data_IF_332952956316
#
_entry.id   IF_332952956316
#
_cell.length_a   1.000
_cell.length_b   1.000
_cell.length_c   1.000
_cell.angle_alpha   90.00
_cell.angle_beta   90.00
_cell.angle_gamma   90.00
#
_symmetry.space_group_name_H-M   'P 1'
#
loop_
_entity.id
_entity.type
_entity.pdbx_description
1 polymer ?
#
# COMPACT_ATOMS: atom_id res chain seq x y z
N UNK A 1 53.64 -60.77 12.36
CA UNK A 1 52.80 -59.96 11.49
C UNK A 1 51.44 -60.12 11.51
N UNK A 2 50.48 -59.54 11.39
CA UNK A 2 49.33 -59.79 11.19
C UNK A 2 48.48 -58.92 11.42
N UNK A 3 47.15 -58.64 10.11
CA UNK A 3 46.76 -57.01 9.84
C UNK A 3 45.75 -56.43 10.99
N UNK A 4 46.03 -55.09 11.18
CA UNK A 4 45.43 -53.89 11.92
C UNK A 4 43.86 -54.45 11.06
N UNK A 5 42.81 -54.25 11.77
CA UNK A 5 41.37 -53.94 11.39
C UNK A 5 41.51 -52.38 10.91
N UNK A 6 40.84 -52.07 9.37
CA UNK A 6 40.65 -50.39 9.44
C UNK A 6 38.91 -50.28 9.62
N UNK A 7 38.72 -49.53 10.20
CA UNK A 7 37.60 -49.23 10.81
C UNK A 7 36.87 -48.55 9.46
N UNK A 8 35.50 -48.61 9.34
CA UNK A 8 33.82 -48.60 8.89
C UNK A 8 33.75 -47.17 8.88
N UNK A 9 33.89 -46.63 7.75
CA UNK A 9 33.28 -45.23 8.08
C UNK A 9 31.69 -45.13 8.00
N UNK A 10 31.23 -45.61 8.75
CA UNK A 10 29.58 -46.10 9.03
C UNK A 10 29.24 -45.31 10.76
N UNK A 11 29.96 -45.20 11.51
CA UNK A 11 29.94 -45.31 12.92
C UNK A 11 30.24 -44.11 13.37
N UNK A 12 30.86 -42.96 12.60
CA UNK A 12 31.14 -41.51 13.43
C UNK A 12 30.18 -40.36 12.99
N UNK A 13 28.81 -40.91 12.28
CA UNK A 13 28.07 -39.98 11.89
C UNK A 13 26.99 -39.79 12.48
N UNK A 14 27.16 -40.42 13.91
CA UNK A 14 26.15 -40.39 14.82
C UNK A 14 26.54 -40.03 16.50
N UNK A 15 27.33 -39.14 16.88
CA UNK A 15 28.02 -38.81 17.83
C UNK A 15 28.09 -36.96 17.59
N UNK A 16 28.01 -36.19 16.27
CA UNK A 16 28.13 -34.72 16.25
C UNK A 16 26.84 -34.26 16.94
N UNK A 17 26.04 -34.31 17.27
CA UNK A 17 24.62 -34.10 17.85
C UNK A 17 24.54 -33.83 19.14
N UNK A 18 25.18 -32.96 20.31
CA UNK A 18 25.20 -32.70 21.47
C UNK A 18 25.96 -31.46 21.53
N UNK A 19 25.57 -30.38 21.25
CA UNK A 19 26.21 -29.08 21.86
C UNK A 19 25.23 -28.08 23.24
N UNK A 20 24.56 -29.15 23.68
CA UNK A 20 23.57 -28.56 24.37
C UNK A 20 24.16 -28.61 26.15
N UNK A 21 25.79 -28.19 25.94
CA UNK A 21 26.47 -28.07 27.37
C UNK A 21 26.57 -26.67 28.13
N UNK A 22 25.88 -26.50 28.79
CA UNK A 22 25.71 -24.94 29.36
C UNK A 22 27.08 -24.03 29.89
N UNK A 23 28.50 -25.13 29.82
CA UNK A 23 29.48 -24.70 30.57
C UNK A 23 29.95 -23.45 28.44
N UNK A 24 29.78 -23.45 27.86
CA UNK A 24 29.82 -22.67 26.76
C UNK A 24 29.27 -21.15 26.68
N UNK A 25 28.66 -20.70 27.66
CA UNK A 25 28.07 -19.60 28.07
C UNK A 25 29.37 -18.45 28.46
N UNK A 26 30.14 -17.98 27.33
CA UNK A 26 31.56 -17.20 27.37
C UNK A 26 30.84 -15.75 28.43
N UNK A 27 31.14 -15.74 29.45
CA UNK A 27 30.48 -14.56 30.23
C UNK A 27 31.65 -13.28 30.02
N UNK A 28 31.81 -12.93 29.00
CA UNK A 28 32.83 -11.92 28.89
C UNK A 28 31.82 -10.60 29.29
N UNK A 29 31.31 -10.32 30.18
CA UNK A 29 30.92 -8.82 30.36
C UNK A 29 31.69 -7.92 30.00
N UNK A 30 31.14 -6.85 28.95
CA UNK A 30 31.66 -5.78 28.22
C UNK A 30 32.27 -4.83 29.08
N UNK A 31 33.38 -4.58 29.65
CA UNK A 31 33.16 -3.04 30.41
C UNK A 31 32.56 -1.90 30.25
N UNK A 32 32.43 -1.42 29.21
CA UNK A 32 31.68 -0.40 28.68
C UNK A 32 30.32 -1.12 27.95
N UNK A 33 29.21 -1.31 28.29
CA UNK A 33 27.89 -1.80 27.63
C UNK A 33 27.29 -0.18 26.77
N UNK A 34 27.77 0.55 26.95
CA UNK A 34 26.95 1.75 26.35
C UNK A 34 28.07 1.82 24.89
N UNK A 35 29.41 1.81 24.86
CA UNK A 35 30.02 1.21 23.67
C UNK A 35 30.10 0.18 23.10
N UNK A 36 29.44 -1.12 23.38
CA UNK A 36 29.35 -2.51 22.80
C UNK A 36 27.80 -2.35 22.11
N UNK A 37 27.06 -1.16 22.74
CA UNK A 37 25.84 -1.43 22.32
C UNK A 37 25.79 -0.25 20.65
N UNK A 38 26.87 0.74 20.98
CA UNK A 38 27.01 1.74 19.56
C UNK A 38 27.75 0.58 18.82
N UNK A 39 28.83 0.09 18.60
CA UNK A 39 29.12 -0.91 17.82
C UNK A 39 28.33 -1.78 17.59
N UNK A 40 27.43 -2.67 17.80
CA UNK A 40 26.49 -3.09 17.32
C UNK A 40 25.54 -2.28 16.58
N UNK A 41 25.12 -1.02 16.88
CA UNK A 41 23.98 -0.29 16.19
C UNK A 41 24.98 0.09 15.18
N UNK A 42 26.08 0.52 14.50
CA UNK A 42 27.08 1.29 13.51
C UNK A 42 27.51 -0.36 12.90
N UNK A 43 27.44 -1.38 13.16
CA UNK A 43 27.63 -2.46 12.34
C UNK A 43 26.54 -3.14 12.30
N UNK A 44 25.53 -3.03 12.29
CA UNK A 44 23.74 -2.95 11.93
C UNK A 44 23.26 -2.44 10.53
N UNK A 45 23.87 -0.93 10.96
CA UNK A 45 23.37 -0.09 9.44
C UNK A 45 24.59 -0.04 8.82
N UNK A 46 25.72 -0.66 9.45
CA UNK A 46 26.56 -1.00 7.90
C UNK A 46 26.06 -2.17 7.40
N UNK A 47 26.25 -3.13 7.86
CA UNK A 47 24.98 -4.31 7.31
C UNK A 47 24.12 -4.17 6.45
N UNK A 48 23.23 -3.50 7.05
CA UNK A 48 22.22 -2.92 6.15
C UNK A 48 21.96 -2.09 5.07
N UNK A 49 23.38 -1.08 5.25
CA UNK A 49 23.81 -0.46 3.54
C UNK A 49 24.43 -1.22 3.03
N UNK A 50 25.11 -2.35 3.02
CA UNK A 50 25.98 -2.75 2.60
C UNK A 50 25.13 -4.22 1.59
N UNK A 51 23.81 -4.30 2.60
CA UNK A 51 22.98 -5.67 1.86
C UNK A 51 21.81 -4.47 0.69
N UNK A 52 21.86 -3.28 1.20
CA UNK A 52 21.11 -2.61 -0.70
C UNK A 52 21.99 -2.28 -0.91
N UNK A 53 23.32 -1.66 -1.18
CA UNK A 53 24.37 -1.22 -2.22
C UNK A 53 24.14 -2.71 -2.87
N UNK A 54 24.11 -3.66 -2.14
CA UNK A 54 24.76 -5.18 -3.13
C UNK A 54 23.47 -5.74 -3.73
N UNK A 55 21.90 -5.37 -3.33
CA UNK A 55 20.95 -5.10 -4.09
C UNK A 55 20.66 -4.39 -5.48
N UNK A 56 21.46 -3.09 -4.98
CA UNK A 56 21.29 -2.22 -5.83
C UNK A 56 22.41 -2.51 -7.14
N UNK A 57 23.62 -2.96 -6.91
CA UNK A 57 24.81 -3.05 -7.46
C UNK A 57 24.48 -4.66 -8.80
N UNK A 58 23.59 -5.23 -8.02
CA UNK A 58 23.02 -7.22 -8.61
C UNK A 58 21.98 -6.24 -9.52
N UNK A 59 20.76 -5.72 -9.25
CA UNK A 59 19.96 -4.68 -10.49
C UNK A 59 20.21 -4.28 -11.56
N UNK A 60 21.79 -3.63 -11.20
CA UNK A 60 22.59 -2.54 -12.14
C UNK A 60 23.45 -3.42 -12.86
N UNK A 61 23.66 -4.91 -12.68
CA UNK A 61 24.85 -5.28 -13.43
C UNK A 61 23.63 -6.06 -14.52
N UNK A 62 22.36 -6.67 -13.71
CA UNK A 62 20.73 -7.38 -14.57
C UNK A 62 20.61 -6.21 -15.73
N UNK A 63 20.33 -4.79 -15.25
CA UNK A 63 20.23 -4.25 -16.37
C UNK A 63 21.42 -3.99 -17.32
N UNK A 64 22.16 -4.04 -17.26
CA UNK A 64 23.55 -3.75 -18.35
C UNK A 64 23.09 -4.74 -19.01
N UNK A 65 23.03 -6.17 -18.43
CA UNK A 65 23.27 -7.71 -19.64
C UNK A 65 21.86 -7.79 -20.67
N UNK A 66 20.48 -7.08 -19.90
CA UNK A 66 19.39 -7.06 -20.62
C UNK A 66 19.11 -5.77 -21.60
N UNK A 67 20.29 -4.61 -21.75
CA UNK A 67 20.44 -3.49 -22.34
C UNK A 67 21.23 -3.90 -23.61
N UNK A 68 21.85 -4.88 -23.30
CA UNK A 68 23.38 -5.39 -24.95
C UNK A 68 22.20 -6.11 -25.21
N UNK A 69 21.52 -7.50 -24.76
CA UNK A 69 20.58 -8.60 -25.39
C UNK A 69 19.75 -7.36 -26.19
N UNK A 70 18.87 -6.28 -25.86
CA UNK A 70 17.91 -5.64 -26.68
C UNK A 70 18.89 -5.01 -27.84
N UNK A 71 20.28 -4.38 -27.44
CA UNK A 71 20.82 -4.04 -28.78
C UNK A 71 21.36 -5.47 -29.74
N UNK A 72 20.93 -6.09 -30.01
CA UNK A 72 21.45 -7.44 -30.12
C UNK A 72 20.23 -8.16 -31.09
N UNK A 73 19.48 -7.93 -29.98
CA UNK A 73 18.20 -8.35 -31.04
C UNK A 73 17.17 -7.29 -31.86
N UNK A 74 17.62 -5.65 -31.50
CA UNK A 74 17.26 -5.11 -32.37
C UNK A 74 18.16 -4.96 -33.97
N UNK A 75 19.21 -4.86 -33.47
CA UNK A 75 20.63 -5.69 -34.93
C UNK A 75 19.99 -6.61 -35.55
N UNK A 76 19.55 -7.56 -35.13
CA UNK A 76 18.92 -8.69 -35.93
C UNK A 76 17.58 -8.03 -37.22
N UNK A 77 16.89 -7.66 -36.17
CA UNK A 77 15.52 -7.02 -37.08
C UNK A 77 15.87 -6.48 -38.44
N UNK A 78 16.81 -5.85 -38.38
CA UNK A 78 17.43 -4.67 -39.40
C UNK A 78 17.74 -5.08 -40.73
N UNK A 79 17.46 -6.17 -40.80
CA UNK A 79 18.32 -7.53 -41.97
C UNK A 79 17.17 -7.83 -42.66
N UNK A 80 15.68 -8.45 -42.46
CA UNK A 80 14.62 -8.70 -43.56
C UNK A 80 14.33 -7.46 -45.06
N UNK A 81 14.63 -8.34 -46.34
CA UNK A 81 14.56 -7.83 -47.62
C UNK A 81 12.57 -7.86 -47.72
N UNK A 82 12.26 -6.62 -48.34
CA UNK A 82 10.81 -6.67 -48.41
C UNK A 82 10.37 -6.88 -50.61
N UNK A 83 9.44 -6.95 -50.41
CA UNK A 83 8.93 -7.39 -51.93
C UNK A 83 7.41 -6.94 -51.73
N UNK A 84 6.31 -6.36 -53.05
CA UNK A 84 5.89 -5.38 -53.30
C UNK A 84 5.02 -5.84 -54.58
N UNK A 85 4.04 -4.83 -54.73
CA UNK A 85 2.65 -4.79 -55.89
C UNK A 85 2.40 -3.49 -55.66
N UNK A 86 1.88 -2.85 -56.98
CA UNK A 86 1.14 -1.70 -57.18
C UNK A 86 0.18 -1.72 -58.22
N UNK A 87 -0.25 -0.33 -58.67
CA UNK A 87 -1.54 0.42 -58.96
C UNK A 87 -2.79 0.03 -58.43
N UNK A 88 -3.77 0.91 -59.17
CA UNK A 88 -3.69 2.50 -59.56
C UNK A 88 -5.17 3.27 -60.33
N UNK A 89 -5.29 4.61 -60.28
CA UNK A 89 -5.73 5.25 -61.23
C UNK A 89 -7.09 6.18 -59.75
N UNK A 90 -8.40 6.71 -60.58
CA UNK A 90 -8.27 7.88 -60.80
C UNK A 90 -9.59 8.70 -60.54
N UNK A 91 -9.91 9.63 -60.74
CA UNK A 91 -9.79 11.32 -61.16
C UNK A 91 -10.74 12.59 -61.00
N UNK A 92 -10.64 13.70 -60.36
CA UNK A 92 -11.33 14.88 -60.40
C UNK A 92 -12.12 15.77 -59.41
N UNK A 93 -12.59 16.75 -59.80
CA UNK A 93 -12.62 17.44 -60.77
C UNK A 93 -12.18 19.43 -59.88
N UNK A 94 -12.46 20.74 -60.62
CA UNK A 94 -12.53 22.01 -59.87
C UNK A 94 -13.48 22.00 -59.43
N UNK A 95 -13.73 23.77 -58.86
CA UNK A 95 -13.28 24.93 -59.60
C UNK A 95 -13.79 26.30 -58.63
N UNK A 96 -13.23 27.23 -58.74
CA UNK A 96 -13.43 28.71 -58.65
C UNK A 96 -12.96 29.38 -57.29
N UNK A 97 -13.23 31.00 -57.25
CA UNK A 97 -12.08 31.05 -56.17
C UNK A 97 -12.82 33.13 -55.45
N UNK A 98 -11.91 33.01 -54.92
CA UNK A 98 -12.31 34.47 -53.96
C UNK A 98 -12.64 35.63 -54.21
N UNK A 99 -13.17 36.54 -53.02
CA UNK A 99 -13.45 37.90 -53.14
C UNK A 99 -13.38 38.80 -52.05
N UNK A 100 -12.37 40.01 -51.69
CA UNK A 100 -12.44 40.77 -50.23
C UNK A 100 -12.74 42.11 -50.97
N UNK A 101 -12.49 43.36 -49.35
CA UNK A 101 -12.97 43.34 -48.34
C UNK A 101 -13.40 44.49 -48.38
N UNK A 102 -14.06 44.59 -46.84
CA UNK A 102 -14.74 45.80 -45.77
C UNK A 102 -15.58 45.44 -44.72
N UNK A 103 -14.99 45.66 -43.53
CA UNK A 103 -13.72 46.54 -42.94
C UNK A 103 -14.23 47.17 -41.37
N UNK A 104 -13.33 46.47 -40.58
CA UNK A 104 -13.43 46.59 -39.26
C UNK A 104 -12.27 46.67 -38.00
N UNK A 105 -11.85 47.39 -37.71
CA UNK A 105 -10.64 46.69 -36.25
C UNK A 105 -10.88 47.95 -35.25
N UNK A 106 -10.54 47.54 -34.36
CA UNK A 106 -9.57 46.45 -33.00
C UNK A 106 -9.94 45.89 -32.07
N UNK A 107 -9.74 45.12 -31.12
CA UNK A 107 -7.82 44.61 -31.06
C UNK A 107 -8.54 43.28 -30.28
N UNK A 108 -6.95 42.70 -29.17
CA UNK A 108 -6.96 42.19 -27.72
C UNK A 108 -6.71 40.96 -28.27
N UNK A 109 -6.16 40.26 -28.79
CA UNK A 109 -5.41 39.60 -28.73
C UNK A 109 -4.37 38.54 -27.96
N UNK A 110 -5.04 37.49 -26.29
CA UNK A 110 -4.23 37.22 -25.77
C UNK A 110 -3.49 35.98 -26.10
N UNK A 111 -2.12 36.66 -26.40
CA UNK A 111 -0.96 35.41 -26.58
C UNK A 111 -0.25 34.60 -25.27
N UNK A 112 0.23 33.98 -25.17
CA UNK A 112 0.74 33.06 -23.81
C UNK A 112 2.56 33.78 -24.49
N UNK A 113 3.18 33.92 -23.70
CA UNK A 113 4.56 33.98 -23.31
C UNK A 113 5.21 34.32 -21.69
N UNK A 114 6.05 32.90 -21.58
CA UNK A 114 6.64 33.13 -20.04
C UNK A 114 7.92 34.10 -19.85
N UNK A 115 7.49 35.15 -19.09
CA UNK A 115 8.53 35.79 -18.89
C UNK A 115 9.16 35.47 -16.93
N UNK A 116 10.36 35.04 -16.75
CA UNK A 116 10.87 34.81 -15.57
C UNK A 116 10.79 36.25 -14.82
N UNK A 117 9.87 36.37 -14.12
CA UNK A 117 9.32 37.43 -12.67
C UNK A 117 10.60 37.85 -11.82
N UNK A 118 11.16 39.16 -12.05
CA UNK A 118 12.34 39.40 -10.75
C UNK A 118 11.66 39.86 -9.35
N UNK A 119 12.36 38.91 -8.75
CA UNK A 119 11.83 39.24 -7.04
C UNK A 119 10.97 40.47 -6.66
N UNK A 120 10.02 40.90 -6.07
CA UNK A 120 9.87 41.80 -5.84
C UNK A 120 10.78 42.75 -4.68
N UNK A 121 10.65 44.32 -4.57
CA UNK A 121 11.65 44.51 -3.85
C UNK A 121 11.53 44.15 -2.28
N UNK A 122 13.07 43.95 -1.69
CA UNK A 122 12.87 43.57 -0.56
C UNK A 122 12.75 41.82 -0.19
N UNK A 123 12.31 41.13 -1.13
CA UNK A 123 12.86 39.30 -1.50
C UNK A 123 14.35 39.32 -0.93
N UNK A 124 14.16 38.31 -0.26
CA UNK A 124 15.67 38.17 0.42
C UNK A 124 16.49 38.95 1.86
N UNK A 125 15.42 39.88 1.75
CA UNK A 125 15.96 40.84 3.12
C UNK A 125 15.53 39.99 4.58
N UNK A 126 16.28 40.13 5.37
CA UNK A 126 15.81 39.64 6.78
C UNK A 126 14.74 40.70 6.91
N UNK A 127 13.80 39.77 7.83
CA UNK A 127 12.41 40.84 8.35
C UNK A 127 12.77 41.61 9.33
N UNK A 128 12.58 42.89 9.13
CA UNK A 128 12.50 43.65 10.21
C UNK A 128 11.14 43.92 11.33
N UNK A 129 11.60 42.97 12.27
CA UNK A 129 10.57 42.89 13.32
C UNK A 129 10.45 44.27 13.99
N UNK A 130 11.46 45.45 13.96
CA UNK A 130 11.03 46.61 14.55
C UNK A 130 9.74 47.81 13.47
N UNK A 131 9.98 47.43 12.63
CA UNK A 131 9.04 48.28 11.41
C UNK A 131 6.98 48.09 11.93
N UNK A 132 6.99 48.88 12.30
CA UNK A 132 5.16 49.04 12.41
C UNK A 132 4.67 49.72 11.01
N UNK A 133 3.88 48.19 10.63
CA UNK A 133 2.94 49.37 9.71
C UNK A 133 2.00 49.18 10.26
N UNK A 134 1.16 50.47 10.35
CA UNK A 134 -0.25 51.03 10.60
C UNK A 134 -1.20 50.58 9.52
N UNK A 135 -2.18 50.67 9.81
CA UNK A 135 -2.99 50.33 8.24
C UNK A 135 -3.36 51.86 7.68
N UNK A 136 -3.63 51.16 6.61
CA UNK A 136 -3.83 53.01 5.36
C UNK A 136 -4.75 53.56 6.30
N UNK A 137 -5.08 55.25 6.21
CA UNK A 137 -5.53 55.48 6.83
C UNK A 137 -7.37 55.49 5.98
N UNK A 138 -8.17 54.96 5.64
CA UNK A 138 -8.51 54.37 4.71
C UNK A 138 -9.33 53.07 5.00
N UNK A 139 -9.12 52.51 5.72
CA UNK A 139 -9.71 51.09 7.06
C UNK A 139 -11.00 51.03 7.31
N UNK A 140 -11.80 52.01 7.04
CA UNK A 140 -13.22 51.96 7.28
C UNK A 140 -14.04 51.34 6.31
N UNK A 141 -14.67 50.35 6.29
CA UNK A 141 -15.71 50.31 5.08
C UNK A 141 -16.99 51.52 5.01
N UNK A 142 -17.40 51.86 3.94
CA UNK A 142 -18.12 52.79 3.67
C UNK A 142 -19.39 52.84 3.87
N UNK A 143 -20.01 51.22 4.56
CA UNK A 143 -20.93 50.82 4.65
C UNK A 143 -21.37 49.51 5.80
N UNK A 144 -22.47 49.10 5.98
CA UNK A 144 -22.55 48.49 7.82
C UNK A 144 -21.85 47.27 6.74
N UNK A 145 -21.11 46.18 8.19
CA UNK A 145 -20.36 44.75 7.41
C UNK A 145 -21.71 43.85 7.21
N UNK A 146 -21.48 43.48 6.05
CA UNK A 146 -22.57 42.36 5.21
C UNK A 146 -23.27 41.17 5.50
N UNK A 147 -23.45 41.16 7.45
CA UNK A 147 -23.70 40.32 8.08
C UNK A 147 -25.23 40.67 8.73
N UNK A 148 -25.15 42.36 8.62
CA UNK A 148 -26.60 43.06 8.65
C UNK A 148 -27.56 43.19 7.62
N UNK A 149 -28.56 43.08 7.95
CA UNK A 149 -29.41 42.97 6.71
C UNK A 149 -30.09 44.31 7.37
N UNK A 150 -31.08 44.91 6.48
CA UNK A 150 -31.68 46.38 6.55
C UNK A 150 -32.86 46.58 7.68
N UNK A 151 -33.22 45.16 7.99
CA UNK A 151 -34.43 44.78 9.19
C UNK A 151 -34.14 44.25 10.52
N UNK A 152 -32.17 44.20 10.84
CA UNK A 152 -32.11 43.67 11.77
C UNK A 152 -32.03 44.49 12.76
N UNK A 153 -32.99 44.03 14.03
CA UNK A 153 -32.46 44.79 15.68
C UNK A 153 -31.32 44.09 16.34
N UNK A 154 -31.17 44.70 17.10
CA UNK A 154 -29.79 44.49 18.22
C UNK A 154 -30.31 42.83 18.58
N UNK A 155 -31.15 42.64 18.62
CA UNK A 155 -31.53 41.40 19.29
C UNK A 155 -32.24 40.22 18.30
N UNK A 156 -31.89 40.88 17.29
CA UNK A 156 -32.23 39.69 15.61
C UNK A 156 -30.23 38.96 15.80
N UNK A 157 -29.62 40.29 15.55
CA UNK A 157 -28.25 39.90 15.52
C UNK A 157 -27.99 38.98 16.82
N UNK A 158 -27.81 40.02 17.88
CA UNK A 158 -28.13 38.85 18.97
C UNK A 158 -28.32 37.46 19.29
N UNK A 159 -29.62 37.38 19.04
CA UNK A 159 -29.98 36.02 19.18
C UNK A 159 -29.34 34.82 18.06
N UNK A 160 -29.08 35.79 16.69
CA UNK A 160 -27.88 34.59 16.04
C UNK A 160 -26.89 34.54 16.43
N UNK A 161 -26.41 35.16 17.04
CA UNK A 161 -24.60 35.16 17.27
C UNK A 161 -24.95 34.20 18.86
N UNK A 162 -26.02 34.12 19.48
CA UNK A 162 -26.05 33.08 20.36
C UNK A 162 -26.55 31.54 19.76
N UNK A 163 -27.40 31.34 18.96
CA UNK A 163 -27.59 30.55 18.44
C UNK A 163 -26.32 29.89 17.29
N UNK A 164 -25.70 31.03 16.90
CA UNK A 164 -24.59 30.37 16.68
C UNK A 164 -23.49 29.61 17.36
N UNK A 165 -22.96 30.36 18.48
CA UNK A 165 -22.11 29.76 19.48
C UNK A 165 -22.81 28.86 20.17
N UNK A 166 -24.33 28.40 20.46
CA UNK A 166 -24.92 27.24 20.84
C UNK A 166 -24.73 26.39 19.69
N UNK A 167 -24.94 26.71 18.77
CA UNK A 167 -24.62 25.58 17.38
C UNK A 167 -23.19 24.60 17.46
N UNK A 168 -22.42 25.93 17.84
CA UNK A 168 -20.80 25.88 17.83
C UNK A 168 -20.31 24.48 19.07
N UNK A 169 -21.29 25.34 19.95
CA UNK A 169 -21.34 24.70 21.79
C UNK A 169 -21.52 23.06 21.44
N UNK A 170 -22.81 22.82 21.17
CA UNK A 170 -22.98 21.72 20.27
C UNK A 170 -22.79 20.78 19.76
N UNK A 171 -22.03 21.08 18.33
CA UNK A 171 -21.26 20.64 17.54
C UNK A 171 -19.74 20.45 17.77
N UNK A 172 -19.15 21.14 19.22
CA UNK A 172 -18.15 20.43 19.37
C UNK A 172 -18.24 19.80 20.93
N UNK A 173 -19.36 19.74 21.58
CA UNK A 173 -19.77 18.44 22.68
C UNK A 173 -20.21 16.85 21.84
N UNK A 174 -20.85 17.15 20.64
CA UNK A 174 -21.41 15.90 20.06
C UNK A 174 -20.00 15.20 19.36
N UNK A 175 -19.20 15.99 18.58
CA UNK A 175 -17.98 15.77 18.14
C UNK A 175 -16.51 15.12 19.58
N UNK A 176 -17.09 15.91 20.60
CA UNK A 176 -16.53 15.06 21.86
C UNK A 176 -16.72 13.92 22.01
N UNK A 177 -18.04 13.91 22.56
CA UNK A 177 -18.45 12.44 22.41
C UNK A 177 -18.19 11.24 21.01
N UNK A 178 -18.37 11.40 19.83
CA UNK A 178 -18.42 10.74 18.55
C UNK A 178 -16.36 10.91 18.39
N UNK A 179 -15.73 11.66 18.72
CA UNK A 179 -14.20 11.65 18.17
C UNK A 179 -13.11 10.90 19.66
N UNK A 180 -13.82 9.85 20.12
CA UNK A 180 -12.73 9.07 21.12
C UNK A 180 -11.91 8.25 19.59
N UNK A 181 -10.39 8.32 19.61
CA UNK A 181 -9.40 8.05 18.44
C UNK A 181 -9.89 6.47 18.21
N UNK A 182 -10.04 6.30 16.90
CA UNK A 182 -10.10 4.93 17.02
C UNK A 182 -8.78 4.09 16.50
N UNK A 183 -8.91 2.45 17.06
CA UNK A 183 -7.85 1.57 17.20
C UNK A 183 -8.05 0.45 16.21
N UNK A 184 -7.06 0.53 15.61
CA UNK A 184 -6.72 -0.16 13.90
C UNK A 184 -5.79 -1.22 14.67
N UNK A 185 -6.22 -2.51 14.22
CA UNK A 185 -5.41 -3.55 13.99
C UNK A 185 -4.65 -3.71 13.01
N UNK A 186 -3.52 -3.67 13.08
CA UNK A 186 -2.67 -4.46 11.47
C UNK A 186 -1.98 -5.40 11.54
N UNK A 187 -2.01 -6.98 11.28
CA UNK A 187 -1.36 -8.28 11.61
C UNK A 187 -0.09 -7.77 11.00
N UNK A 188 0.66 -8.41 12.18
CA UNK A 188 2.34 -8.72 12.40
C UNK A 188 2.89 -9.54 10.92
N UNK A 189 3.71 -8.91 9.52
CA UNK A 189 4.75 -9.35 9.13
C UNK A 189 5.12 -10.17 9.79
N UNK A 190 6.11 -11.30 9.10
CA UNK A 190 7.28 -12.44 9.78
C UNK A 190 7.63 -12.62 9.00
N UNK A 191 9.47 -11.84 9.65
CA UNK A 191 10.60 -12.75 9.12
C UNK A 191 11.14 -13.81 9.99
N UNK A 192 11.29 -15.00 9.15
CA UNK A 192 11.86 -16.23 9.12
C UNK A 192 13.60 -16.22 9.83
N UNK A 193 13.89 -17.06 10.59
CA UNK A 193 15.72 -17.07 10.96
C UNK A 193 16.13 -17.64 9.72
N UNK A 194 17.31 -16.95 8.50
CA UNK A 194 17.93 -17.74 7.60
C UNK A 194 18.61 -18.61 8.06
N UNK A 195 19.34 -19.45 7.61
CA UNK A 195 19.81 -20.84 8.28
C UNK A 195 21.63 -20.48 8.48
N UNK A 196 21.98 -20.61 9.58
CA UNK A 196 23.20 -20.06 9.78
C UNK A 196 23.57 -18.31 10.09
N UNK A 197 22.20 -17.90 10.06
CA UNK A 197 22.94 -16.48 10.29
C UNK A 197 22.92 -16.53 11.86
N UNK A 198 23.32 -14.52 12.12
CA UNK A 198 23.48 -14.36 13.43
C UNK A 198 22.87 -12.76 13.32
N UNK A 199 22.73 -12.82 14.98
CA UNK A 199 22.09 -11.09 14.89
C UNK A 199 20.47 -11.01 14.69
N UNK A 200 20.25 -9.95 14.12
CA UNK A 200 18.34 -10.19 13.55
C UNK A 200 18.21 -11.31 13.03
N UNK A 201 19.07 -11.68 11.70
CA UNK A 201 18.71 -12.52 10.48
C UNK A 201 18.76 -13.69 10.68
N UNK A 202 18.99 -14.18 11.84
CA UNK A 202 19.11 -15.44 12.77
C UNK A 202 18.04 -15.86 13.88
N UNK A 203 16.95 -14.81 14.16
CA UNK A 203 15.80 -15.07 14.84
C UNK A 203 14.58 -14.35 13.95
N UNK A 204 13.51 -15.71 14.70
CA UNK A 204 12.01 -14.78 14.37
C UNK A 204 12.28 -13.64 14.77
N UNK A 205 11.47 -12.50 13.53
CA UNK A 205 11.10 -11.16 13.89
C UNK A 205 9.86 -10.86 13.61
N UNK A 206 8.97 -9.99 14.28
CA UNK A 206 7.86 -9.33 13.47
C UNK A 206 7.82 -8.14 13.57
N UNK A 207 7.09 -7.63 12.17
CA UNK A 207 7.41 -6.84 11.73
C UNK A 207 6.00 -5.57 11.17
N UNK A 208 6.08 -4.79 10.73
CA UNK A 208 4.80 -3.77 10.39
C UNK A 208 5.36 -2.88 9.41
N UNK A 209 5.22 -2.76 7.92
CA UNK A 209 5.37 -1.77 6.92
C UNK A 209 5.10 0.02 7.40
N UNK A 210 6.17 0.51 7.05
CA UNK A 210 6.37 1.73 7.42
C UNK A 210 4.83 2.98 6.57
N UNK A 211 4.82 2.02 5.45
CA UNK A 211 4.57 2.20 4.45
C UNK A 211 2.30 2.21 4.77
N UNK A 212 2.07 1.35 4.91
CA UNK A 212 0.76 1.16 5.36
C UNK A 212 -0.02 1.41 6.94
N UNK A 213 1.63 1.92 7.52
CA UNK A 213 1.13 2.23 8.85
C UNK A 213 0.83 3.81 8.94
N UNK A 214 1.52 4.31 7.91
CA UNK A 214 1.42 5.96 7.44
C UNK A 214 0.36 6.25 6.65
N UNK A 215 -0.38 5.21 5.92
CA UNK A 215 -1.21 5.48 5.24
C UNK A 215 -2.35 5.45 6.09
N UNK A 216 -2.36 4.16 7.43
CA UNK A 216 -4.13 4.35 7.78
C UNK A 216 -3.71 5.71 8.62
N UNK A 217 -2.47 5.88 9.26
CA UNK A 217 -2.59 7.10 9.96
C UNK A 217 -2.75 8.50 9.73
N UNK A 218 -2.44 8.37 8.39
CA UNK A 218 -3.23 9.50 7.68
C UNK A 218 -4.66 10.38 7.95
N UNK A 219 -5.02 9.36 9.12
CA UNK A 219 -6.55 10.04 9.71
C UNK A 219 -6.69 10.17 11.36
N UNK A 220 -7.29 10.42 12.11
CA UNK A 220 -7.21 10.01 13.47
C UNK A 220 -7.31 8.73 14.11
N UNK A 221 -6.50 8.31 14.21
CA UNK A 221 -6.31 6.99 14.23
C UNK A 221 -5.23 6.49 14.98
N UNK A 222 -5.05 5.29 16.25
CA UNK A 222 -3.58 4.57 16.48
C UNK A 222 -4.17 3.16 15.59
N UNK A 223 -2.50 3.61 14.88
CA UNK A 223 -2.21 1.66 14.56
C UNK A 223 -2.21 0.94 15.49
N UNK A 224 -2.13 -0.19 15.91
CA UNK A 224 -1.76 -1.55 16.68
C UNK A 224 -1.19 -2.55 15.78
N UNK A 225 0.34 -2.58 15.92
CA UNK A 225 0.43 -3.99 15.36
C UNK A 225 0.13 -4.94 16.23
N UNK A 226 -0.57 -6.06 15.91
CA UNK A 226 -1.00 -7.54 16.32
C UNK A 226 0.00 -8.37 16.43
N UNK A 227 0.85 -8.73 16.89
CA UNK A 227 1.69 -9.47 17.02
C UNK A 227 0.95 -10.96 17.08
N UNK A 228 2.01 -11.73 16.47
CA UNK A 228 1.28 -13.86 16.01
C UNK A 228 1.57 -14.03 18.01
N UNK A 229 0.51 -14.79 18.46
CA UNK A 229 0.65 -15.31 19.63
C UNK A 229 1.46 -16.70 19.82
N UNK A 230 2.37 -16.71 19.33
CA UNK A 230 3.40 -18.18 19.43
C UNK A 230 3.22 -19.01 20.59
N UNK A 231 2.41 -20.15 20.35
CA UNK A 231 2.44 -21.17 21.63
C UNK A 231 3.49 -21.90 22.00
N UNK A 232 4.92 -21.53 20.92
CA UNK A 232 6.05 -22.71 21.41
C UNK A 232 7.45 -21.83 21.81
N UNK A 233 7.04 -20.66 22.11
CA UNK A 233 8.16 -19.69 23.14
C UNK A 233 8.22 -20.07 24.27
N UNK A 234 9.51 -20.10 24.52
CA UNK A 234 9.94 -19.60 25.76
C UNK A 234 9.77 -19.37 27.16
N UNK A 235 8.68 -18.33 26.71
CA UNK A 235 7.85 -17.63 27.78
C UNK A 235 6.72 -18.04 27.66
N UNK A 236 5.98 -18.01 29.21
CA UNK A 236 4.51 -18.47 29.84
C UNK A 236 4.01 -18.10 28.56
N UNK A 237 3.03 -18.62 28.07
CA UNK A 237 1.73 -18.65 27.34
C UNK A 237 0.96 -17.74 28.39
N UNK A 238 0.65 -16.38 27.43
CA UNK A 238 -0.73 -15.39 28.07
C UNK A 238 -1.89 -16.41 28.03
N UNK A 239 -2.84 -15.40 28.72
CA UNK A 239 -3.77 -15.58 28.57
C UNK A 239 -5.09 -15.07 27.53
N UNK A 240 -4.02 -13.81 26.93
CA UNK A 240 -4.98 -13.44 26.19
C UNK A 240 -4.82 -14.32 24.28
N UNK A 241 -6.15 -13.73 24.06
CA UNK A 241 -7.00 -14.47 22.58
C UNK A 241 -6.69 -13.74 21.42
N UNK A 242 -6.78 -14.41 20.33
CA UNK A 242 -6.57 -13.81 19.14
C UNK A 242 -8.50 -12.49 19.15
N UNK A 243 -9.54 -13.07 19.31
CA UNK A 243 -10.61 -12.34 19.97
C UNK A 243 -10.40 -11.36 21.06
N UNK A 244 -9.53 -11.34 22.14
CA UNK A 244 -9.48 -10.29 22.47
C UNK A 244 -8.61 -8.68 22.20
N UNK A 245 -7.78 -9.11 20.99
CA UNK A 245 -7.88 -8.26 20.31
C UNK A 245 -8.77 -7.25 20.19
N UNK A 246 -9.95 -8.23 19.07
CA UNK A 246 -11.12 -8.16 18.34
C UNK A 246 -11.65 -7.38 19.51
N UNK A 247 -12.44 -7.54 20.78
CA UNK A 247 -12.49 -7.04 21.31
C UNK A 247 -12.02 -5.17 21.51
N UNK A 248 -10.82 -5.42 21.61
CA UNK A 248 -10.27 -4.30 22.22
C UNK A 248 -9.67 -2.94 20.80
N UNK A 249 -10.13 -3.31 19.65
CA UNK A 249 -9.57 -2.67 18.84
C UNK A 249 -11.16 -2.61 18.08
N UNK A 250 -11.25 -1.65 17.17
CA UNK A 250 -12.29 -1.10 15.93
C UNK A 250 -12.15 -1.83 14.89
N UNK A 251 -11.53 -2.03 14.72
CA UNK A 251 -11.32 -2.41 12.70
C UNK A 251 -9.67 -3.75 12.45
N UNK A 252 -9.69 -4.19 11.79
CA UNK A 252 -8.77 -4.97 11.14
C UNK A 252 -7.92 -4.57 10.06
N UNK A 253 -6.39 -4.46 9.86
CA UNK A 253 -6.26 -4.50 8.44
C UNK A 253 -5.37 -5.54 8.13
N UNK A 254 -5.17 -6.26 7.30
CA UNK A 254 -4.35 -7.57 6.61
C UNK A 254 -3.26 -6.99 5.85
N UNK A 255 -2.21 -7.05 6.08
CA UNK A 255 -1.09 -5.90 5.48
C UNK A 255 -1.22 -7.13 4.05
N UNK A 256 -0.02 -6.60 2.84
CA UNK A 256 0.88 -7.63 2.08
C UNK A 256 1.66 -8.28 2.79
N UNK A 257 2.37 -9.25 2.47
CA UNK A 257 3.41 -10.55 2.53
C UNK A 257 3.92 -11.23 1.52
N UNK A 258 5.02 -12.22 1.91
CA UNK A 258 5.18 -13.47 1.53
C UNK A 258 3.99 -14.01 1.49
N UNK A 259 4.35 -14.96 0.08
CA UNK A 259 2.95 -15.62 -0.73
C UNK A 259 2.19 -16.58 1.00
N UNK A 260 0.85 -16.69 0.18
CA UNK A 260 -0.38 -17.54 0.75
C UNK A 260 0.22 -18.89 0.73
N UNK A 261 0.52 -19.79 1.79
CA UNK A 261 0.78 -20.72 1.53
C UNK A 261 -0.35 -21.55 0.52
N UNK A 262 0.03 -23.06 -0.74
CA UNK A 262 -0.97 -23.68 -1.05
C UNK A 262 -1.57 -24.47 -0.21
N UNK A 263 -0.93 -25.13 0.92
CA UNK A 263 -1.52 -25.70 2.42
C UNK A 263 -2.56 -25.14 2.66
N UNK A 264 -2.97 -24.01 2.76
CA UNK A 264 -3.83 -23.16 3.19
C UNK A 264 -4.98 -22.73 2.33
N UNK A 265 -5.37 -23.88 1.64
CA UNK A 265 -6.12 -23.75 0.38
C UNK A 265 -6.14 -25.04 -0.11
N UNK A 266 -5.84 -26.19 0.62
CA UNK A 266 -5.70 -27.48 -0.05
C UNK A 266 -5.10 -28.22 -0.45
N UNK A 267 -4.23 -27.31 -1.57
CA UNK A 267 -3.62 -27.47 -2.43
C UNK A 267 -2.09 -27.70 -1.96
N UNK A 268 -1.16 -28.35 -3.11
CA UNK A 268 0.11 -28.50 -3.22
C UNK A 268 0.60 -27.35 -4.01
N UNK A 269 2.58 -27.20 -3.25
CA UNK A 269 3.13 -26.04 -4.38
C UNK A 269 3.86 -26.77 -5.53
N UNK A 270 3.13 -25.64 -6.46
CA UNK A 270 3.43 -26.28 -8.29
C UNK A 270 5.12 -26.27 -7.89
N UNK A 271 5.89 -25.23 -7.71
CA UNK A 271 7.36 -24.65 -6.85
C UNK A 271 7.81 -25.06 -5.65
N UNK A 272 8.99 -25.85 -5.50
CA UNK A 272 9.50 -25.82 -4.24
C UNK A 272 9.88 -24.40 -3.13
N UNK A 273 9.98 -23.39 -4.67
CA UNK A 273 10.37 -22.19 -3.84
C UNK A 273 9.49 -20.94 -3.50
N UNK A 274 8.02 -21.63 -3.39
CA UNK A 274 7.33 -20.98 -3.09
C UNK A 274 6.31 -21.87 -2.34
N UNK A 275 6.34 -21.92 -1.22
CA UNK A 275 5.58 -23.07 -0.14
C UNK A 275 4.81 -21.59 0.68
N UNK A 276 5.14 -20.62 0.63
CA UNK A 276 4.11 -19.19 1.45
C UNK A 276 4.31 -19.53 3.19
N UNK A 277 3.85 -18.81 3.60
CA UNK A 277 4.23 -18.51 5.26
C UNK A 277 2.75 -19.19 5.63
N UNK A 278 2.96 -20.31 6.05
CA UNK A 278 2.11 -21.20 6.38
C UNK A 278 1.74 -20.73 8.14
N UNK A 279 2.58 -20.45 8.78
CA UNK A 279 2.71 -20.10 10.16
C UNK A 279 1.69 -18.52 9.94
N UNK A 280 1.97 -17.54 9.65
CA UNK A 280 0.97 -16.42 9.53
C UNK A 280 0.36 -16.72 8.87
N UNK A 281 -0.02 -17.40 7.42
CA UNK A 281 -1.56 -17.81 7.64
C UNK A 281 -2.85 -18.08 8.59
N UNK A 282 -2.34 -19.24 9.18
CA UNK A 282 -3.02 -19.61 10.24
C UNK A 282 -3.46 -18.81 11.39
N UNK A 283 -2.12 -17.66 11.71
CA UNK A 283 -2.78 -16.58 12.44
C UNK A 283 -3.66 -15.51 12.23
N UNK A 284 -3.67 -14.93 10.74
CA UNK A 284 -4.19 -14.44 10.42
C UNK A 284 -5.72 -14.54 10.05
N UNK A 285 -5.78 -15.75 9.32
CA UNK A 285 -7.01 -16.97 9.14
C UNK A 285 -7.70 -16.04 10.50
N UNK A 286 -7.44 -16.86 11.94
CA UNK A 286 -7.83 -16.65 12.96
C UNK A 286 -8.05 -15.59 13.45
N UNK A 287 -7.38 -14.53 13.33
CA UNK A 287 -7.70 -13.04 13.10
C UNK A 287 -9.04 -12.83 12.53
N UNK A 288 -9.01 -12.62 11.23
CA UNK A 288 -9.91 -12.68 10.17
C UNK A 288 -11.50 -12.95 10.80
N UNK A 289 -11.32 -14.38 10.69
CA UNK A 289 -12.55 -14.53 11.92
C UNK A 289 -13.39 -14.29 13.12
N UNK A 290 -12.41 -14.16 13.62
CA UNK A 290 -12.17 -13.20 15.18
C UNK A 290 -13.31 -12.09 14.90
N UNK A 291 -12.52 -11.14 13.84
CA UNK A 291 -12.81 -9.62 13.42
C UNK A 291 -14.21 -9.69 13.14
N UNK A 292 -14.73 -10.92 12.59
CA UNK A 292 -15.98 -11.14 11.80
C UNK A 292 -16.87 -11.33 12.16
N UNK A 293 -16.58 -12.40 13.75
CA UNK A 293 -17.32 -13.04 14.90
C UNK A 293 -18.15 -11.54 15.42
N UNK A 294 -16.92 -10.57 15.51
CA UNK A 294 -17.09 -9.84 16.83
C UNK A 294 -17.99 -8.53 15.60
N UNK A 295 -18.09 -8.65 14.38
CA UNK A 295 -18.91 -8.09 13.84
C UNK A 295 -18.19 -7.03 12.75
N UNK A 296 -17.02 -6.75 13.23
CA UNK A 296 -15.93 -5.71 12.79
C UNK A 296 -15.53 -6.00 11.76
N UNK A 297 -14.59 -4.22 11.36
CA UNK A 297 -14.85 -4.36 9.03
C UNK A 297 -13.01 -4.70 9.38
N UNK A 298 -12.95 -5.47 8.03
CA UNK A 298 -11.78 -5.85 7.76
C UNK A 298 -11.32 -4.91 6.42
N UNK A 299 -10.70 -4.93 6.35
CA UNK A 299 -9.47 -4.56 4.87
C UNK A 299 -8.25 -5.30 4.47
N UNK A 300 -8.15 -5.79 3.74
CA UNK A 300 -7.00 -7.03 3.01
C UNK A 300 -6.46 -5.55 2.00
N UNK A 301 -5.03 -5.91 1.99
CA UNK A 301 -4.04 -5.33 0.71
C UNK A 301 -2.92 -6.68 0.18
N UNK A 302 -3.44 -6.37 -1.09
CA UNK A 302 -2.22 -7.51 -1.83
C UNK A 302 -3.24 -8.89 -1.12
N UNK A 303 -1.42 -9.68 -0.58
CA UNK A 303 -1.78 -10.72 0.32
C UNK A 303 -2.99 -11.10 1.10
N UNK A 304 -3.48 -9.93 1.94
CA UNK A 304 -4.86 -10.07 2.62
C UNK A 304 -5.90 -10.14 1.90
N UNK A 305 -6.36 -9.79 0.79
CA UNK A 305 -6.69 -9.76 -0.58
C UNK A 305 -7.19 -11.54 -0.51
N UNK A 306 -6.05 -11.87 -0.79
CA UNK A 306 -6.00 -13.26 -1.24
C UNK A 306 -6.10 -14.40 -0.18
N UNK A 307 -6.07 -13.79 0.75
CA UNK A 307 -6.42 -14.72 2.35
C UNK A 307 -7.46 -14.68 2.73
N UNK A 308 -8.64 -13.40 2.72
CA UNK A 308 -9.39 -13.41 2.53
C UNK A 308 -10.40 -14.09 1.79
N UNK A 309 -9.98 -14.51 0.13
CA UNK A 309 -10.61 -15.23 -0.41
C UNK A 309 -10.36 -16.56 0.07
N UNK A 310 -9.26 -17.12 0.67
CA UNK A 310 -8.97 -18.43 0.82
C UNK A 310 -9.37 -18.89 2.47
N UNK A 311 -10.01 -17.89 2.96
CA UNK A 311 -11.12 -18.24 4.29
C UNK A 311 -12.45 -18.31 4.03
N UNK A 312 -12.73 -17.70 3.06
CA UNK A 312 -14.20 -18.61 2.39
C UNK A 312 -14.13 -19.44 1.69
N UNK A 313 -13.18 -20.15 1.23
CA UNK A 313 -13.18 -21.33 0.67
C UNK A 313 -12.43 -21.26 -0.92
N UNK A 314 -12.07 -20.18 -1.35
CA UNK A 314 -11.62 -20.21 -2.67
C UNK A 314 -10.20 -20.42 -2.83
N UNK A 315 -9.85 -20.67 -4.20
CA UNK A 315 -8.61 -21.08 -4.51
C UNK A 315 -7.51 -19.34 -4.88
N UNK A 316 -6.35 -19.60 -4.91
CA UNK A 316 -5.25 -19.01 -5.77
C UNK A 316 -4.62 -19.48 -6.98
N UNK A 317 -4.01 -18.41 -8.08
CA UNK A 317 -3.25 -18.83 -8.69
C UNK A 317 -1.70 -18.96 -7.94
N UNK A 318 -0.91 -19.94 -8.25
CA UNK A 318 0.05 -19.89 -7.53
C UNK A 318 1.29 -19.18 -8.02
N UNK A 319 1.26 -18.67 -9.21
CA UNK A 319 1.84 -17.83 -10.19
C UNK A 319 1.20 -17.58 -11.27
N UNK A 320 0.92 -16.37 -11.29
CA UNK A 320 -0.10 -15.73 -12.52
C UNK A 320 0.93 -16.45 -13.92
N UNK A 321 1.87 -16.10 -14.00
CA UNK A 321 2.57 -16.16 -15.20
C UNK A 321 2.98 -17.56 -15.47
N UNK A 322 3.16 -18.67 -14.98
CA UNK A 322 2.79 -19.91 -15.41
C UNK A 322 1.29 -20.66 -15.15
N UNK A 323 0.99 -20.06 -14.17
CA UNK A 323 -0.96 -20.74 -14.17
C UNK A 323 -2.34 -20.17 -15.30
N UNK A 324 -2.03 -18.44 -16.09
CA UNK A 324 -2.34 -17.76 -16.58
C UNK A 324 -1.57 -17.22 -17.94
N UNK A 325 -0.86 -18.05 -18.87
CA UNK A 325 -0.10 -17.50 -19.85
C UNK A 325 -0.65 -16.59 -20.34
N UNK A 326 -1.70 -16.29 -20.73
CA UNK A 326 -2.31 -14.79 -21.09
C UNK A 326 -2.51 -14.07 -20.84
N UNK A 327 -2.43 -13.80 -19.25
CA UNK A 327 -2.52 -12.83 -18.63
C UNK A 327 -1.31 -11.78 -18.73
N UNK A 328 -2.01 -10.11 -18.49
CA UNK A 328 -0.28 -9.18 -18.27
C UNK A 328 0.15 -9.80 -16.93
N UNK A 329 1.40 -9.01 -17.12
CA UNK A 329 2.44 -8.55 -16.18
C UNK A 329 1.99 -8.04 -14.69
N UNK A 330 1.76 -8.57 -13.78
CA UNK A 330 1.35 -8.14 -12.38
C UNK A 330 2.81 -7.96 -11.18
N UNK A 331 3.68 -7.94 -11.78
CA UNK A 331 4.84 -7.46 -11.23
C UNK A 331 6.18 -7.88 -12.04
N UNK A 332 6.83 -6.84 -11.91
CA UNK A 332 8.66 -7.18 -12.76
C UNK A 332 9.51 -5.81 -11.51
N UNK A 333 10.25 -5.22 -12.35
CA UNK A 333 11.54 -4.97 -12.02
C UNK A 333 11.46 -3.44 -11.34
N UNK A 334 10.55 -3.43 -12.13
CA UNK A 334 9.97 -1.47 -11.72
C UNK A 334 9.22 -1.73 -10.47
N UNK A 335 8.53 -2.63 -9.78
CA UNK A 335 8.41 -3.02 -8.22
C UNK A 335 6.85 -1.85 -7.87
N UNK A 336 7.59 -0.88 -7.27
CA UNK A 336 6.39 -0.22 -6.69
C UNK A 336 6.04 1.17 -8.25
N UNK A 337 6.73 0.94 -9.13
CA UNK A 337 6.04 2.06 -9.94
C UNK A 337 5.42 0.82 -11.57
N UNK A 338 5.17 -0.08 -11.13
CA UNK A 338 4.30 -0.96 -12.28
C UNK A 338 3.17 -0.71 -11.75
N UNK A 339 2.04 -0.52 -13.31
CA UNK A 339 1.10 0.00 -13.46
C UNK A 339 0.11 -1.18 -14.14
N UNK A 340 -1.24 -0.56 -14.08
CA UNK A 340 -2.42 -1.44 -15.05
C UNK A 340 -3.81 -1.02 -14.42
N UNK A 341 -4.59 -1.05 -15.62
CA UNK A 341 -5.86 -0.94 -15.60
C UNK A 341 -6.90 -1.89 -15.02
N UNK A 342 -7.84 -1.54 -14.18
CA UNK A 342 -9.07 -2.03 -13.36
C UNK A 342 -10.46 -1.58 -13.69
N UNK A 343 -10.93 -2.26 -14.03
CA UNK A 343 -12.42 -2.19 -14.17
C UNK A 343 -13.58 -2.61 -13.07
N UNK A 344 -14.50 -1.64 -12.84
CA UNK A 344 -15.41 -2.05 -11.95
C UNK A 344 -16.78 -3.04 -12.29
N UNK A 345 -17.07 -3.96 -12.21
CA UNK A 345 -17.96 -4.69 -13.24
C UNK A 345 -19.45 -3.92 -12.34
N UNK A 346 -20.73 -4.81 -13.14
CA UNK A 346 -21.80 -4.64 -12.84
C UNK A 346 -22.15 -5.27 -11.68
N UNK A 347 -23.10 -4.21 -10.72
CA UNK A 347 -23.15 -4.98 -9.18
C UNK A 347 -21.92 -4.17 -8.14
N UNK A 348 -20.78 -4.43 -8.45
CA UNK A 348 -19.27 -3.74 -7.75
C UNK A 348 -19.91 -2.63 -6.56
N UNK A 349 -19.79 -2.91 -5.79
CA UNK A 349 -20.01 -1.36 -4.74
C UNK A 349 -18.74 -0.50 -4.73
N UNK A 350 -17.88 -1.11 -5.16
CA UNK A 350 -16.71 0.45 -5.15
C UNK A 350 -17.09 1.93 -5.81
N UNK A 351 -18.07 1.45 -7.18
CA UNK A 351 -18.49 2.79 -7.78
C UNK A 351 -19.23 3.87 -6.61
N UNK A 352 -19.73 3.43 -5.44
CA UNK A 352 -20.56 4.15 -4.25
C UNK A 352 -18.95 4.89 -3.30
N UNK A 353 -17.75 4.15 -3.80
CA UNK A 353 -17.18 5.17 -2.99
C UNK A 353 -16.15 5.93 -4.19
N UNK A 354 -16.36 5.61 -5.67
CA UNK A 354 -15.75 6.32 -6.30
C UNK A 354 -16.49 6.77 -7.76
N UNK A 355 -17.87 7.42 -7.07
CA UNK A 355 -18.77 8.26 -7.93
C UNK A 355 -18.26 8.65 -9.45
N UNK A 356 -19.03 8.14 -10.44
CA UNK A 356 -18.47 8.23 -12.21
C UNK A 356 -17.33 7.75 -12.17
N UNK A 357 -16.77 6.85 -11.53
CA UNK A 357 -15.84 6.16 -12.06
C UNK A 357 -16.10 4.30 -12.13
N UNK A 358 -15.58 4.18 -13.26
CA UNK A 358 -16.03 2.43 -13.41
C UNK A 358 -14.43 1.52 -14.06
N UNK A 359 -13.74 2.85 -14.67
CA UNK A 359 -12.04 2.15 -14.45
C UNK A 359 -11.33 2.98 -13.56
N UNK A 360 -9.88 2.94 -13.67
CA UNK A 360 -9.06 3.25 -12.70
C UNK A 360 -7.49 2.77 -13.30
N UNK A 361 -6.47 3.48 -12.66
CA UNK A 361 -5.35 2.45 -12.95
C UNK A 361 -4.67 2.53 -11.34
N UNK A 362 -3.95 1.36 -11.10
CA UNK A 362 -3.49 0.99 -9.98
C UNK A 362 -2.22 0.80 -10.18
N UNK A 363 -1.52 0.21 -9.01
CA UNK A 363 -0.47 -0.31 -8.81
C UNK A 363 -0.37 -1.87 -8.83
N UNK A 364 0.62 -2.69 -9.24
CA UNK A 364 0.45 -4.04 -9.29
C UNK A 364 1.98 -4.68 -8.74
N UNK A 365 1.85 -5.43 -7.81
CA UNK A 365 2.93 -5.83 -7.63
C UNK A 365 2.96 -7.26 -6.46
N UNK A 366 2.34 -8.08 -7.76
CA UNK A 366 2.13 -9.40 -6.90
C UNK A 366 2.33 -10.17 -7.86
N UNK A 367 2.33 -12.03 -7.70
CA UNK A 367 2.68 -12.77 -8.79
C UNK A 367 0.99 -14.31 -8.47
N UNK A 368 0.84 -14.27 -6.78
CA UNK A 368 -0.35 -15.03 -6.67
C UNK A 368 -1.48 -14.08 -6.95
N UNK A 369 -2.70 -14.23 -6.92
CA UNK A 369 -4.38 -13.78 -7.18
C UNK A 369 -5.22 -15.18 -7.06
N UNK A 370 -6.07 -14.16 -7.07
CA UNK A 370 -7.43 -15.30 -6.75
C UNK A 370 -7.63 -15.80 -7.94
N UNK A 371 -7.99 -17.09 -8.02
CA UNK A 371 -8.52 -18.42 -8.92
C UNK A 371 -10.12 -18.14 -9.02
N UNK A 372 -10.33 -19.78 -7.61
CA UNK A 372 -11.72 -19.80 -7.59
C UNK A 372 -12.02 -18.72 -6.24
N UNK A 373 -13.19 -17.95 -6.67
CA UNK A 373 -14.04 -17.12 -5.39
C UNK A 373 -14.26 -17.93 -4.71
N UNK A 374 -13.83 -17.42 -3.22
CA UNK A 374 -14.67 -18.12 -1.91
C UNK A 374 -15.91 -17.58 -1.99
N UNK A 375 -16.73 -18.08 -0.79
CA UNK A 375 -18.20 -18.34 -1.07
C UNK A 375 -18.50 -17.48 -0.31
N UNK A 376 -19.64 -16.72 -0.62
CA UNK A 376 -20.69 -15.43 -0.09
C UNK A 376 -19.86 -14.34 -0.32
N UNK A 377 -18.71 -14.00 -1.39
CA UNK A 377 -17.53 -13.13 -1.65
C UNK A 377 -18.22 -12.86 -2.97
N UNK A 378 -18.28 -11.06 -3.56
CA UNK A 378 -18.64 -11.10 -5.05
C UNK A 378 -17.56 -10.24 -5.19
N UNK A 379 -17.05 -10.29 -6.82
CA UNK A 379 -16.24 -9.71 -7.30
C UNK A 379 -16.51 -7.80 -7.06
N UNK A 380 -15.42 -7.21 -6.95
CA UNK A 380 -15.21 -5.95 -6.81
C UNK A 380 -14.72 -4.82 -7.87
N UNK A 381 -13.75 -5.94 -8.65
CA UNK A 381 -13.02 -4.71 -9.78
C UNK A 381 -11.85 -6.04 -9.74
N UNK A 382 -11.65 -5.93 -11.14
CA UNK A 382 -11.19 -6.67 -11.96
C UNK A 382 -10.11 -5.88 -13.35
N UNK A 383 -8.77 -6.63 -13.32
CA UNK A 383 -7.86 -6.55 -14.27
C UNK A 383 -8.20 -6.09 -15.27
N UNK A 384 -8.39 -4.69 -16.06
CA UNK A 384 -8.63 -4.35 -17.48
C UNK A 384 -8.60 -4.97 -18.63
N UNK A 385 -7.29 -5.85 -18.67
CA UNK A 385 -6.51 -6.61 -20.04
C UNK A 385 -6.84 -8.02 -20.37
N UNK A 386 -7.07 -8.63 -18.99
CA UNK A 386 -6.77 -9.94 -18.78
C UNK A 386 -7.77 -10.78 -17.94
N UNK A 387 -8.71 -9.78 -17.00
CA UNK A 387 -9.61 -10.11 -16.02
C UNK A 387 -9.31 -10.74 -14.68
N UNK A 388 -7.99 -10.80 -14.14
CA UNK A 388 -7.78 -11.25 -12.66
C UNK A 388 -8.19 -10.49 -11.89
N UNK A 389 -8.50 -11.17 -10.71
CA UNK A 389 -9.68 -10.90 -9.77
C UNK A 389 -8.80 -9.62 -8.89
N UNK A 390 -9.34 -8.58 -8.72
CA UNK A 390 -8.58 -7.24 -8.66
C UNK A 390 -8.81 -6.66 -6.85
N UNK A 391 -10.13 -6.81 -6.79
CA UNK A 391 -10.61 -6.59 -5.82
C UNK A 391 -12.25 -7.89 -4.93
N UNK A 392 -12.48 -8.05 -4.03
CA UNK A 392 -13.09 -9.13 -3.21
C UNK A 392 -14.18 -8.50 -2.23
N UNK A 393 -15.27 -8.33 -2.35
CA UNK A 393 -15.94 -8.05 -0.90
C UNK A 393 -16.81 -9.37 -0.64
N UNK A 394 -16.68 -9.69 0.81
CA UNK A 394 -18.03 -10.58 1.27
C UNK A 394 -19.05 -9.72 2.26
N UNK A 395 -20.64 -10.73 1.22
CA UNK A 395 -21.61 -9.51 1.25
C UNK A 395 -22.44 -9.69 2.71
N UNK A 396 -21.97 -10.59 3.78
CA UNK A 396 -22.55 -10.68 5.03
C UNK A 396 -22.13 -10.13 6.28
N UNK A 397 -20.88 -9.16 6.10
CA UNK A 397 -20.62 -8.21 7.19
C UNK A 397 -20.72 -7.03 6.19
N UNK A 398 -20.60 -5.94 6.93
CA UNK A 398 -20.94 -4.54 7.13
C UNK A 398 -19.89 -4.02 5.98
N UNK A 399 -18.36 -4.36 6.54
CA UNK A 399 -17.04 -3.86 5.73
C UNK A 399 -16.03 -4.62 5.66
N UNK A 400 -16.38 -6.19 4.60
CA UNK A 400 -14.94 -7.23 5.03
C UNK A 400 -14.69 -7.08 3.68
N UNK A 401 -13.66 -6.40 2.76
CA UNK A 401 -13.08 -6.02 1.67
C UNK A 401 -11.88 -6.33 1.41
N UNK A 402 -11.69 -6.91 0.62
CA UNK A 402 -9.84 -6.95 -0.04
C UNK A 402 -9.51 -6.62 -1.19
N UNK A 403 -8.61 -5.83 -1.56
CA UNK A 403 -7.68 -5.46 -3.00
C UNK A 403 -6.36 -5.62 -3.19
N UNK A 404 -6.41 -5.74 -4.27
CA UNK A 404 -5.31 -7.06 -4.77
C UNK A 404 -3.95 -5.72 -4.80
N UNK A 405 -4.16 -4.50 -5.14
CA UNK A 405 -3.11 -3.73 -5.55
C UNK A 405 -3.22 -2.92 -3.95
N UNK A 406 -1.91 -2.12 -3.80
CA UNK A 406 -1.29 -1.41 -2.70
C UNK A 406 -1.66 -0.17 -2.52
N UNK A 407 -3.12 0.28 -2.01
CA UNK A 407 -3.33 1.80 -1.65
C UNK A 407 -2.07 2.75 -1.13
N UNK A 408 -1.07 2.55 -0.30
CA UNK A 408 -0.40 2.99 0.47
C UNK A 408 0.76 3.57 0.08
N UNK A 409 0.87 2.96 -1.48
CA UNK A 409 1.77 3.87 -2.21
C UNK A 409 1.06 5.04 -3.24
N UNK A 410 -0.23 5.02 -3.21
CA UNK A 410 -1.02 6.22 -4.08
C UNK A 410 -0.94 7.42 -3.09
N UNK A 411 0.09 8.20 -3.99
CA UNK A 411 0.38 9.50 -2.98
C UNK A 411 -0.61 10.33 -3.78
N UNK A 412 -1.66 11.09 -2.90
CA UNK A 412 -2.83 12.20 -3.67
C UNK A 412 -1.95 13.06 -4.19
N UNK A 413 -1.94 13.10 -5.20
CA UNK A 413 -1.55 14.34 -6.21
C UNK A 413 -1.05 14.44 -8.21
N UNK A 414 -1.14 13.08 -8.24
CA UNK A 414 -0.77 12.16 -9.47
C UNK A 414 -2.06 12.25 -9.77
N UNK A 415 -2.58 12.21 -10.95
CA UNK A 415 -3.96 12.37 -11.83
C UNK A 415 -4.19 11.20 -12.77
N UNK A 416 -3.27 10.52 -12.51
CA UNK A 416 -3.40 9.05 -13.33
C UNK A 416 -3.78 7.56 -12.22
N UNK A 417 -3.10 7.70 -11.01
CA UNK A 417 -4.08 6.38 -10.20
C UNK A 417 -5.05 6.64 -9.37
N UNK A 418 -6.06 5.94 -8.73
CA UNK A 418 -7.21 5.88 -7.63
C UNK A 418 -6.69 6.37 -6.27
N UNK A 419 -7.20 7.81 -6.69
CA UNK A 419 -7.02 7.87 -5.15
C UNK A 419 -7.79 6.95 -4.19
N UNK A 420 -7.31 5.90 -2.91
CA UNK A 420 -8.13 5.54 -2.25
C UNK A 420 -8.40 5.75 -0.51
N UNK A 421 -8.29 7.17 -1.03
CA UNK A 421 -9.04 8.24 0.19
C UNK A 421 -10.61 7.19 0.57
N UNK A 422 -11.30 7.12 -0.06
CA UNK A 422 -12.64 6.79 0.11
C UNK A 422 -12.77 5.42 0.46
N UNK A 423 -11.91 4.74 0.35
CA UNK A 423 -11.60 2.70 0.37
C UNK A 423 -10.82 3.01 1.56
N UNK A 424 -10.14 4.04 2.11
CA UNK A 424 -10.16 4.20 4.41
C UNK A 424 -11.01 4.85 4.77
N UNK A 425 -11.55 5.77 4.22
CA UNK A 425 -12.40 6.64 4.71
C UNK A 425 -13.93 5.63 5.21
N UNK A 426 -14.27 5.41 4.18
CA UNK A 426 -15.33 3.69 4.09
C UNK A 426 -14.92 2.63 5.22
N UNK A 427 -13.87 2.51 5.60
CA UNK A 427 -13.34 1.55 6.19
C UNK A 427 -13.56 1.77 7.62
N UNK A 428 -12.94 2.76 8.16
CA UNK A 428 -12.58 4.04 9.20
C UNK A 428 -14.16 4.70 9.48
N UNK A 429 -14.81 4.35 8.70
CA UNK A 429 -16.41 5.00 9.25
C UNK A 429 -17.10 3.93 9.53
N UNK A 430 -17.05 2.49 9.02
CA UNK A 430 -17.85 1.55 9.67
C UNK A 430 -16.61 1.22 11.15
N UNK A 431 -15.71 1.06 11.13
CA UNK A 431 -15.29 0.74 12.45
C UNK A 431 -15.27 1.74 13.37
N UNK A 432 -16.12 3.20 13.11
CA UNK A 432 -17.00 3.77 14.18
C UNK A 432 -17.81 3.52 14.63
N UNK A 433 -19.01 2.74 13.58
CA UNK A 433 -19.91 2.75 13.63
C UNK A 433 -20.47 1.10 14.14
N UNK A 434 -19.25 0.29 13.97
CA UNK A 434 -19.69 -1.23 14.76
C UNK A 434 -18.68 -1.25 15.79
N UNK A 435 -18.62 -0.29 16.67
CA UNK A 435 -18.28 0.04 18.08
C UNK A 435 -18.15 -0.56 19.67
N UNK A 436 -19.63 -1.10 19.65
CA UNK A 436 -20.20 -1.44 20.26
C UNK A 436 -19.46 -2.48 21.32
#
# INVERSE_FOLDING_TARGET
MGPTPTPTPAREAKEAASTDSPESASNVTPENAAAAQRRDAEQARTSAAQASAQQEAAARVQSVVSNAERAAATAASASAPAAGAASGATAGAADAPAKTPAGGEPDGTLGASGKSGTPPPGFGSAPDFSATNPPPASAYPPGPPAYLKHNDSAWSVFGRIIAARARQIFDRAGRRITQRTLRIGVSARIFHPEPGAKGLRGKTLQYLEESIAHWVMSRDVLVFMIPTVGHQGMLHPSNIRLRDYAKHLDGLLLQGGADVSPQSYAEVATRPEWPGDRVRDMYELELLHEFIESGKPVLGVCRGCQLINVAFGGTLYQDIATDVPTAGIHVNEHYDQHRHSIHFPEGSTLVNMFPGRREAIVNSIHHQAVNQLGRDLNIEAVSGTDGIIEAVRYRRAPFVMGVQWHPEFHRAGGPELLDCTPLLDTFLRVARETRF
#
